data_IF_365845031346
#
_entry.id   IF_365845031346
#
_cell.length_a   1.000
_cell.length_b   1.000
_cell.length_c   1.000
_cell.angle_alpha   90.00
_cell.angle_beta   90.00
_cell.angle_gamma   90.00
#
_symmetry.space_group_name_H-M   'P 1'
#
loop_
_entity.id
_entity.type
_entity.pdbx_description
1 polymer ?
#
# COMPACT_ATOMS: atom_id res chain seq x y z
N UNK A 1 -22.30 3.47 18.51
CA UNK A 1 -20.83 3.47 18.26
C UNK A 1 -20.51 1.67 17.47
N UNK A 2 -20.22 1.44 17.05
CA UNK A 2 -20.06 0.14 16.29
C UNK A 2 -18.20 0.07 16.80
N UNK A 3 -18.58 -1.52 17.35
CA UNK A 3 -17.49 -2.18 17.45
C UNK A 3 -16.75 -2.84 15.95
N UNK A 4 -14.96 -2.43 15.75
CA UNK A 4 -14.67 -2.63 14.60
C UNK A 4 -14.00 -3.73 15.02
N UNK A 5 -12.38 -4.36 13.71
CA UNK A 5 -11.72 -5.46 13.48
C UNK A 5 -10.27 -4.55 14.36
N UNK A 6 -10.73 -3.09 14.12
CA UNK A 6 -9.14 -2.54 14.79
C UNK A 6 -8.78 -2.86 16.35
N UNK A 7 -7.58 -3.29 17.00
CA UNK A 7 -7.40 -3.52 18.24
C UNK A 7 -6.64 -2.43 18.73
N UNK A 8 -6.84 -2.59 20.05
CA UNK A 8 -5.91 -1.22 21.03
C UNK A 8 -4.52 -1.69 20.66
N UNK A 9 -3.69 -0.62 20.79
CA UNK A 9 -2.50 -0.86 20.73
C UNK A 9 -1.75 -0.98 21.91
N UNK A 10 -1.98 -0.73 22.82
CA UNK A 10 -1.68 -1.25 24.47
C UNK A 10 -2.52 -2.40 24.81
N UNK A 11 -3.60 -2.79 24.39
CA UNK A 11 -4.11 -3.97 25.36
C UNK A 11 -4.78 -4.57 24.16
N UNK A 12 -4.51 -5.03 22.83
CA UNK A 12 -5.24 -5.85 21.71
C UNK A 12 -6.85 -6.16 22.16
N UNK A 13 -7.32 -5.34 22.81
CA UNK A 13 -8.80 -5.38 22.73
C UNK A 13 -9.59 -4.60 22.03
N UNK A 14 -10.84 -5.08 20.98
CA UNK A 14 -11.16 -4.43 20.23
C UNK A 14 -11.69 -2.93 20.29
N UNK A 15 -11.07 -2.24 19.67
CA UNK A 15 -12.00 -0.53 19.70
C UNK A 15 -13.10 -0.71 18.78
N UNK A 16 -14.02 0.29 19.93
CA UNK A 16 -15.27 0.91 19.44
C UNK A 16 -15.07 2.11 19.01
N UNK A 17 -15.00 2.76 17.45
CA UNK A 17 -15.23 3.81 17.06
C UNK A 17 -16.40 4.84 17.46
N UNK A 18 -16.22 6.45 17.84
CA UNK A 18 -17.15 7.26 18.27
C UNK A 18 -16.93 8.38 17.41
N UNK A 19 -17.66 9.14 17.44
CA UNK A 19 -17.55 10.53 16.83
C UNK A 19 -16.67 10.83 16.38
N UNK A 20 -15.88 11.68 17.84
CA UNK A 20 -14.41 11.82 18.27
C UNK A 20 -12.88 11.05 18.20
N UNK A 21 -13.23 9.96 19.24
CA UNK A 21 -11.92 8.88 19.42
C UNK A 21 -12.98 7.11 19.24
N UNK A 22 -12.04 6.75 19.12
CA UNK A 22 -11.71 5.00 19.74
C UNK A 22 -11.33 4.99 20.52
N UNK A 23 -12.49 4.18 21.31
CA UNK A 23 -11.66 3.56 22.36
C UNK A 23 -11.99 2.05 22.75
N UNK A 24 -11.01 1.45 24.05
CA UNK A 24 -11.28 -0.04 24.15
C UNK A 24 -12.05 -0.08 25.38
N UNK A 25 -12.71 -1.64 25.55
CA UNK A 25 -13.13 -1.77 27.30
C UNK A 25 -12.48 -1.24 28.82
N UNK A 26 -10.84 -0.99 28.42
CA UNK A 26 -10.31 -0.89 29.38
C UNK A 26 -10.00 0.47 29.46
N UNK A 27 -10.62 1.27 28.59
CA UNK A 27 -10.53 2.83 28.72
C UNK A 27 -9.37 3.72 28.26
N UNK A 28 -8.27 2.77 27.14
CA UNK A 28 -7.63 3.66 26.50
C UNK A 28 -8.18 4.44 25.17
N UNK A 29 -7.87 5.37 25.09
CA UNK A 29 -8.92 6.29 23.69
C UNK A 29 -7.94 6.62 22.87
N UNK A 30 -8.37 6.89 21.53
CA UNK A 30 -7.23 7.16 20.87
C UNK A 30 -8.28 8.38 20.03
N UNK A 31 -7.43 9.51 19.89
CA UNK A 31 -8.91 10.53 19.02
C UNK A 31 -8.42 10.50 17.59
N UNK A 32 -9.42 11.13 16.82
CA UNK A 32 -9.65 11.16 15.42
C UNK A 32 -9.26 12.55 14.71
N UNK A 33 -8.16 12.19 14.42
CA UNK A 33 -7.77 13.69 13.95
C UNK A 33 -9.11 14.24 12.92
N UNK A 34 -8.77 15.60 12.98
CA UNK A 34 -10.16 16.80 12.34
C UNK A 34 -10.33 16.14 10.70
N UNK A 35 -9.57 15.80 9.79
CA UNK A 35 -9.38 14.68 8.59
C UNK A 35 -9.85 13.57 8.38
N UNK A 36 -9.86 12.42 9.84
CA UNK A 36 -11.33 12.04 9.70
C UNK A 36 -10.55 10.19 9.85
N UNK A 37 -9.24 10.45 10.24
CA UNK A 37 -8.23 9.56 10.25
C UNK A 37 -8.19 9.06 12.01
N UNK A 38 -7.85 7.61 11.95
CA UNK A 38 -7.36 7.67 13.44
C UNK A 38 -5.37 7.21 13.36
N UNK A 39 -5.07 7.73 14.76
CA UNK A 39 -3.41 7.68 15.22
C UNK A 39 -3.21 6.45 16.03
N UNK A 40 -2.75 5.14 15.72
CA UNK A 40 -2.57 3.99 16.66
C UNK A 40 -1.37 3.95 16.78
N UNK A 41 -0.72 4.54 16.37
CA UNK A 41 1.03 4.46 16.44
C UNK A 41 1.74 5.18 17.83
N UNK A 42 2.12 4.18 18.56
CA UNK A 42 2.68 4.58 19.95
C UNK A 42 4.16 4.91 19.69
N UNK A 43 4.38 5.51 20.67
CA UNK A 43 5.44 6.33 20.86
C UNK A 43 6.94 5.86 20.56
N UNK A 44 6.41 4.34 21.30
CA UNK A 44 7.91 3.36 21.02
C UNK A 44 7.92 2.54 19.93
N UNK A 45 6.79 2.52 19.04
CA UNK A 45 7.17 2.12 17.43
C UNK A 45 7.39 2.65 16.76
N UNK A 46 8.08 4.05 16.94
CA UNK A 46 8.75 5.65 16.34
C UNK A 46 10.21 5.32 16.35
N UNK A 47 10.28 4.63 14.60
CA UNK A 47 12.07 5.13 15.00
C UNK A 47 12.86 6.44 14.45
N UNK A 48 11.98 7.29 14.02
CA UNK A 48 12.46 8.48 13.42
C UNK A 48 11.38 9.49 13.86
N UNK A 49 11.89 10.22 14.13
CA UNK A 49 10.23 11.84 13.91
C UNK A 49 9.23 11.69 13.01
N UNK A 50 10.21 11.71 11.41
CA UNK A 50 8.69 11.47 10.65
C UNK A 50 9.09 9.96 10.04
N UNK A 51 8.74 8.49 10.54
CA UNK A 51 8.62 7.62 10.01
C UNK A 51 7.91 8.07 8.69
N UNK A 52 8.53 6.91 7.82
CA UNK A 52 7.90 6.68 6.20
C UNK A 52 8.70 7.78 5.52
N UNK A 53 7.48 7.52 4.35
CA UNK A 53 7.84 8.45 2.81
C UNK A 53 8.03 9.47 3.25
N UNK A 54 8.93 10.46 3.24
CA UNK A 54 8.84 12.28 2.94
C UNK A 54 7.76 12.60 2.44
N UNK A 55 7.15 13.94 2.85
CA UNK A 55 6.11 14.88 2.36
C UNK A 55 6.78 15.35 0.90
N UNK A 56 7.88 15.19 0.05
CA UNK A 56 8.23 15.25 -0.89
C UNK A 56 7.85 14.17 -1.76
N UNK A 57 8.02 13.41 -0.88
CA UNK A 57 7.98 11.51 -2.13
C UNK A 57 6.53 11.39 -2.28
N UNK A 58 5.95 11.54 -1.57
CA UNK A 58 4.59 11.04 -1.19
C UNK A 58 3.94 12.28 -2.13
N UNK A 59 3.52 14.13 -2.44
CA UNK A 59 3.11 14.64 -3.13
C UNK A 59 3.61 14.13 -5.07
N UNK A 60 5.18 13.38 -5.06
CA UNK A 60 5.84 13.26 -6.34
C UNK A 60 5.07 11.85 -6.26
N UNK A 61 4.82 11.01 -5.98
CA UNK A 61 3.93 10.09 -6.68
C UNK A 61 2.57 9.86 -6.51
N UNK A 62 1.93 10.83 -5.54
CA UNK A 62 0.57 11.37 -5.75
C UNK A 62 0.46 11.81 -7.41
N UNK A 63 1.84 13.24 -7.51
CA UNK A 63 1.11 13.41 -9.16
C UNK A 63 1.58 12.39 -10.27
N UNK A 64 2.35 11.47 -9.79
CA UNK A 64 2.52 10.48 -10.74
C UNK A 64 1.49 9.35 -11.37
N UNK A 65 0.81 9.50 -10.28
CA UNK A 65 -0.27 8.06 -9.77
C UNK A 65 -1.99 8.89 -10.45
N UNK A 66 -1.94 9.98 -9.76
CA UNK A 66 -2.95 11.14 -10.50
C UNK A 66 -3.01 10.94 -11.89
N UNK A 67 -1.66 10.99 -12.33
CA UNK A 67 -1.31 11.39 -14.06
C UNK A 67 -1.81 9.91 -14.95
N UNK A 68 -2.49 8.76 -14.17
CA UNK A 68 -2.88 7.90 -14.98
C UNK A 68 -1.92 7.13 -14.95
N UNK A 69 -0.56 6.95 -14.94
CA UNK A 69 0.78 6.09 -15.49
C UNK A 69 0.74 4.81 -14.78
N UNK A 70 -0.60 4.42 -13.57
CA UNK A 70 -0.42 3.33 -12.80
C UNK A 70 -1.60 2.23 -13.20
N UNK A 71 -2.27 3.26 -14.30
CA UNK A 71 -3.89 2.57 -14.47
C UNK A 71 -4.11 1.16 -14.56
N UNK A 72 -3.66 0.86 -15.33
CA UNK A 72 -3.57 -0.70 -15.85
C UNK A 72 -3.21 -1.68 -14.24
N UNK A 73 -2.29 -1.23 -13.56
CA UNK A 73 -1.92 -1.65 -12.58
C UNK A 73 -2.78 -1.57 -11.40
N UNK A 74 -3.51 -0.63 -10.97
CA UNK A 74 -4.82 -0.38 -10.44
C UNK A 74 -5.91 -1.51 -10.67
N UNK A 75 -5.79 -1.11 -11.85
CA UNK A 75 -7.23 -2.34 -12.72
C UNK A 75 -6.60 -3.44 -12.64
N UNK A 76 -5.73 -4.00 -12.41
CA UNK A 76 -5.31 -5.38 -12.21
C UNK A 76 -5.55 -5.57 -10.96
N UNK A 77 -4.93 -5.12 -9.95
CA UNK A 77 -5.03 -5.12 -8.43
C UNK A 77 -6.31 -5.10 -7.94
N UNK A 78 -7.25 -4.35 -8.55
CA UNK A 78 -8.55 -4.64 -7.79
C UNK A 78 -9.47 -5.82 -8.78
N UNK A 79 -9.00 -6.35 -9.87
CA UNK A 79 -9.63 -7.41 -10.50
C UNK A 79 -8.79 -8.72 -9.56
N UNK A 80 -7.45 -8.90 -9.07
CA UNK A 80 -7.44 -9.69 -8.13
C UNK A 80 -8.20 -9.40 -6.62
N UNK A 81 -8.36 -9.15 -5.75
CA UNK A 81 -9.42 -8.42 -4.98
C UNK A 81 -10.67 -8.69 -5.40
N UNK A 82 -11.34 -8.36 -6.67
CA UNK A 82 -12.69 -9.11 -6.96
C UNK A 82 -12.66 -10.41 -6.77
N UNK A 83 -11.98 -11.13 -7.64
CA UNK A 83 -11.78 -12.91 -7.70
C UNK A 83 -11.91 -13.07 -6.21
N UNK A 84 -11.03 -13.03 -5.45
CA UNK A 84 -10.91 -13.66 -4.21
C UNK A 84 -12.44 -13.36 -3.33
N UNK A 85 -13.07 -12.08 -3.46
CA UNK A 85 -13.67 -11.44 -2.82
C UNK A 85 -15.31 -12.02 -3.41
N UNK A 86 -15.26 -12.74 -4.35
CA UNK A 86 -16.59 -12.79 -5.86
C UNK A 86 -17.63 -13.83 -5.21
N UNK A 87 -16.99 -14.68 -4.21
CA UNK A 87 -18.32 -16.01 -3.42
C UNK A 87 -18.80 -15.06 -2.22
N UNK A 88 -18.24 -13.93 -1.86
CA UNK A 88 -18.63 -13.51 -0.98
C UNK A 88 -19.23 -12.21 -0.85
N UNK A 89 -20.22 -12.17 0.12
CA UNK A 89 -21.03 -11.04 -0.03
C UNK A 89 -20.21 -9.66 0.67
N UNK A 90 -20.14 -9.79 1.81
CA UNK A 90 -19.01 -8.10 2.53
C UNK A 90 -17.99 -9.01 3.11
N UNK A 91 -16.87 -8.03 2.89
CA UNK A 91 -15.24 -8.45 2.96
C UNK A 91 -14.23 -7.53 3.85
N UNK A 92 -13.68 -7.55 4.64
CA UNK A 92 -12.72 -6.48 5.69
C UNK A 92 -11.49 -6.57 4.20
N UNK A 93 -11.40 -5.46 3.74
CA UNK A 93 -9.90 -5.41 2.86
C UNK A 93 -9.00 -4.40 3.56
N UNK A 94 -7.53 -4.72 4.12
CA UNK A 94 -7.01 -4.10 4.44
C UNK A 94 -5.70 -3.45 3.16
N UNK A 95 -5.03 -2.11 3.18
CA UNK A 95 -3.76 -1.75 2.53
C UNK A 95 -2.95 -1.68 3.75
N UNK A 96 -1.84 -2.48 3.51
CA UNK A 96 -0.79 -2.55 4.47
C UNK A 96 0.50 -1.75 3.78
N UNK A 97 1.01 -0.37 4.28
CA UNK A 97 2.09 0.65 3.41
C UNK A 97 0.85 1.42 2.41
N UNK A 98 -0.10 1.45 2.61
CA UNK A 98 -0.73 2.24 2.15
C UNK A 98 -0.36 3.87 1.13
N UNK A 99 0.18 4.50 1.63
CA UNK A 99 1.26 5.25 0.99
C UNK A 99 -0.10 6.24 1.70
N UNK A 100 -0.07 7.51 0.02
CA UNK A 100 -1.09 8.44 -0.12
C UNK A 100 -2.67 7.57 -0.51
N UNK A 101 -2.61 6.38 -0.82
CA UNK A 101 -4.21 5.77 -0.90
C UNK A 101 -4.45 5.37 -1.96
N UNK A 102 -3.57 5.72 -3.15
CA UNK A 102 -4.30 5.67 -4.45
C UNK A 102 -4.43 4.53 -4.83
N UNK A 103 -3.82 3.21 -4.46
CA UNK A 103 -4.31 1.95 -4.72
C UNK A 103 -5.80 1.61 -3.78
N UNK A 104 -5.73 1.56 -2.96
CA UNK A 104 -6.92 1.33 -1.87
C UNK A 104 -8.03 1.81 -2.34
N UNK A 105 -8.06 3.37 -3.11
CA UNK A 105 -8.92 4.16 -2.77
C UNK A 105 -9.45 3.46 -4.57
N UNK A 106 -8.52 3.05 -5.67
CA UNK A 106 -8.88 2.54 -6.64
C UNK A 106 -9.67 1.42 -6.71
N UNK A 107 -9.02 0.64 -5.90
CA UNK A 107 -10.07 -0.76 -5.30
C UNK A 107 -11.50 -0.49 -4.47
N UNK A 108 -11.61 0.63 -3.84
CA UNK A 108 -12.64 1.01 -3.10
C UNK A 108 -13.93 1.70 -4.10
N UNK A 109 -13.48 2.50 -5.06
CA UNK A 109 -14.27 3.24 -5.95
C UNK A 109 -14.83 2.18 -6.90
N UNK A 110 -14.06 0.90 -7.24
CA UNK A 110 -14.13 0.25 -8.56
C UNK A 110 -15.23 -0.76 -7.52
N UNK A 111 -15.06 -1.30 -6.68
CA UNK A 111 -16.02 -2.62 -5.88
C UNK A 111 -17.30 -1.71 -5.31
N UNK A 112 -17.39 -0.46 -5.39
CA UNK A 112 -18.67 -0.15 -5.20
C UNK A 112 -19.78 0.12 -6.56
N UNK A 113 -19.38 0.02 -7.44
CA UNK A 113 -20.24 -0.38 -8.56
C UNK A 113 -20.99 -2.09 -8.30
N UNK A 114 -20.34 -2.56 -7.20
CA UNK A 114 -20.92 -4.11 -6.89
C UNK A 114 -21.98 -4.12 -5.76
N UNK A 115 -22.55 -5.49 -5.50
CA UNK A 115 -23.55 -5.84 -4.49
C UNK A 115 -23.10 -6.13 -3.12
N UNK A 116 -21.76 -5.70 -2.98
CA UNK A 116 -21.25 -5.70 -1.61
C UNK A 116 -20.10 -4.73 -0.52
N UNK A 117 -20.97 -4.47 0.36
CA UNK A 117 -21.13 -3.84 1.50
C UNK A 117 -19.62 -4.03 2.16
N UNK A 118 -18.41 -3.68 1.30
CA UNK A 118 -17.05 -4.08 1.81
C UNK A 118 -16.63 -3.08 2.53
N UNK A 119 -15.48 -3.41 3.42
CA UNK A 119 -14.54 -2.57 4.46
C UNK A 119 -13.66 -2.16 4.27
N UNK A 120 -12.61 -0.93 4.29
CA UNK A 120 -12.02 -0.89 3.54
C UNK A 120 -11.02 -0.43 4.60
N UNK A 121 -10.13 -0.46 4.98
CA UNK A 121 -8.65 -0.16 5.80
C UNK A 121 -7.41 0.53 5.44
N UNK A 122 -6.97 1.21 5.03
CA UNK A 122 -5.78 1.92 4.70
C UNK A 122 -4.78 2.32 6.22
N UNK A 123 -3.48 1.39 6.03
CA UNK A 123 -2.58 1.69 7.21
C UNK A 123 -1.57 2.05 6.50
N UNK A 124 -0.46 3.35 7.34
CA UNK A 124 0.73 3.68 7.22
C UNK A 124 1.51 3.91 7.77
N UNK A 125 2.83 3.71 8.38
CA UNK A 125 3.49 4.56 9.17
C UNK A 125 3.46 5.96 9.19
N UNK A 126 3.47 6.99 8.06
CA UNK A 126 3.26 8.12 7.56
C UNK A 126 2.20 8.68 7.95
N UNK A 127 2.55 9.62 9.35
CA UNK A 127 1.40 10.54 9.30
C UNK A 127 0.72 11.25 8.38
N UNK A 128 1.87 11.80 7.39
CA UNK A 128 1.70 12.75 6.16
C UNK A 128 1.03 11.81 5.24
N UNK A 129 1.49 10.69 4.48
CA UNK A 129 0.97 9.96 3.90
C UNK A 129 -0.78 9.67 3.99
N UNK A 130 -1.13 9.20 5.00
CA UNK A 130 -2.76 9.04 5.62
C UNK A 130 -3.22 10.14 5.83
N UNK A 131 -2.68 11.56 6.10
CA UNK A 131 -3.18 12.74 6.27
C UNK A 131 -3.30 12.84 4.39
N UNK A 132 -3.27 12.78 3.81
CA UNK A 132 -2.96 12.90 2.45
C UNK A 132 -3.94 11.87 2.11
N UNK A 133 -4.39 10.78 2.17
CA UNK A 133 -5.27 10.15 1.65
C UNK A 133 -6.57 10.01 2.52
N UNK A 134 -6.63 10.99 3.51
CA UNK A 134 -8.01 11.31 3.69
C UNK A 134 -8.85 12.08 2.62
N UNK A 135 -8.04 12.67 1.60
CA UNK A 135 -8.80 13.38 0.79
C UNK A 135 -9.42 12.45 -0.38
N UNK A 136 -9.41 11.39 -0.17
CA UNK A 136 -9.96 10.11 -1.09
C UNK A 136 -11.48 9.96 -0.47
N UNK A 137 -12.33 10.01 -1.38
CA UNK A 137 -14.02 10.19 -0.76
C UNK A 137 -14.58 8.60 -0.41
N UNK A 138 -13.66 7.37 -0.89
CA UNK A 138 -13.90 6.24 -0.51
C UNK A 138 -14.50 5.49 0.16
N UNK A 139 -15.00 5.99 1.59
CA UNK A 139 -15.63 5.15 2.21
C UNK A 139 -14.30 4.56 3.19
N UNK A 140 -12.78 4.64 2.95
CA UNK A 140 -12.23 3.82 4.19
C UNK A 140 -11.77 4.61 4.75
N UNK A 141 -11.38 3.74 6.08
CA UNK A 141 -10.60 4.35 7.47
C UNK A 141 -9.43 4.53 7.16
N UNK A 142 -8.78 5.12 7.17
CA UNK A 142 -7.56 5.55 7.56
C UNK A 142 -6.47 5.39 8.55
N UNK A 143 -5.52 4.87 8.76
CA UNK A 143 -5.09 4.50 10.25
C UNK A 143 -3.40 4.67 10.28
N UNK A 144 -2.83 5.36 11.12
CA UNK A 144 -1.45 5.68 11.04
C UNK A 144 -1.12 4.72 12.18
N UNK A 145 -0.28 3.68 11.55
CA UNK A 145 0.14 2.47 12.64
C UNK A 145 1.09 1.66 11.92
N UNK A 146 2.32 0.78 12.59
CA UNK A 146 2.96 -0.10 12.56
C UNK A 146 2.61 -1.05 11.49
N UNK A 147 3.15 -1.68 10.83
CA UNK A 147 2.81 -3.03 9.48
C UNK A 147 3.84 -3.96 10.79
N UNK A 148 4.55 -4.14 11.37
CA UNK A 148 4.86 -4.85 12.23
C UNK A 148 4.08 -5.26 13.20
N UNK A 149 2.95 -4.56 13.72
CA UNK A 149 2.21 -4.81 14.90
C UNK A 149 0.88 -4.08 14.12
N UNK A 150 0.26 -4.59 13.21
CA UNK A 150 -1.00 -4.34 12.48
C UNK A 150 -2.20 -4.06 13.35
N UNK A 151 -2.89 -3.02 13.08
CA UNK A 151 -4.34 -2.95 13.91
C UNK A 151 -5.27 -3.14 14.12
N UNK A 152 -5.03 -4.54 13.32
CA UNK A 152 -6.40 -5.35 13.39
C UNK A 152 -6.30 -6.87 14.41
N UNK A 153 -7.30 -7.04 14.67
CA UNK A 153 -8.11 -8.32 15.72
C UNK A 153 -7.25 -9.71 14.74
N UNK A 154 -6.63 -10.89 15.48
CA UNK A 154 -6.70 -11.87 14.64
C UNK A 154 -7.73 -12.42 13.75
N UNK A 155 -7.08 -13.16 12.35
CA UNK A 155 -8.34 -13.80 11.82
C UNK A 155 -10.12 -12.36 11.43
N UNK A 156 -9.35 -11.39 10.83
CA UNK A 156 -10.34 -10.46 10.99
C UNK A 156 -10.39 -9.97 9.22
N UNK A 157 -9.35 -10.38 8.99
CA UNK A 157 -9.18 -9.72 7.34
C UNK A 157 -9.13 -10.54 6.66
N UNK A 158 -10.21 -10.54 5.25
CA UNK A 158 -10.90 -11.30 4.23
C UNK A 158 -9.26 -10.80 3.24
N UNK A 159 -8.84 -10.03 2.72
CA UNK A 159 -7.79 -9.48 1.87
C UNK A 159 -7.03 -8.57 2.61
N UNK A 160 -5.73 -8.90 2.29
CA UNK A 160 -4.50 -8.18 3.02
C UNK A 160 -4.00 -7.55 1.54
N UNK A 161 -3.67 -6.57 1.57
CA UNK A 161 -2.92 -5.90 -0.06
C UNK A 161 -1.43 -5.07 0.71
N UNK A 162 -0.86 -5.68 -0.70
CA UNK A 162 0.94 -5.16 0.16
C UNK A 162 0.58 -4.34 -1.55
N UNK A 163 1.51 -2.97 -1.57
CA UNK A 163 1.79 -2.81 -2.93
C UNK A 163 3.14 -1.74 -2.91
N UNK A 164 3.74 -2.49 -3.54
CA UNK A 164 5.39 -2.03 -3.55
C UNK A 164 5.78 -1.54 -1.78
N UNK A 165 5.58 -2.22 -0.74
CA UNK A 165 5.65 -2.36 0.19
C UNK A 165 6.27 -3.40 1.30
N UNK A 166 7.11 -3.72 2.42
CA UNK A 166 7.38 -4.42 3.23
C UNK A 166 6.17 -5.04 3.40
N UNK A 167 6.23 -6.62 3.64
CA UNK A 167 5.56 -7.67 4.09
C UNK A 167 5.83 -8.08 5.42
N UNK A 168 5.33 -7.66 6.45
CA UNK A 168 5.66 -8.68 7.82
C UNK A 168 4.50 -9.89 7.91
N UNK A 169 5.16 -10.42 6.91
CA UNK A 169 4.24 -12.14 6.99
C UNK A 169 3.43 -12.72 8.44
N UNK A 170 4.58 -12.51 9.41
CA UNK A 170 4.19 -12.92 10.78
C UNK A 170 2.73 -12.48 11.02
N UNK A 171 2.64 -11.14 10.61
CA UNK A 171 1.55 -10.84 11.62
C UNK A 171 0.53 -10.68 10.43
N UNK A 172 0.96 -10.20 9.33
CA UNK A 172 -0.34 -10.51 7.95
C UNK A 172 -0.55 -12.26 8.27
N UNK A 173 -0.20 -13.23 8.16
CA UNK A 173 -0.85 -14.60 9.14
C UNK A 173 -1.59 -14.60 10.20
N UNK A 174 -1.30 -13.79 11.68
CA UNK A 174 -2.14 -13.14 12.36
C UNK A 174 -3.35 -12.69 11.86
N UNK A 175 -3.45 -11.64 11.42
CA UNK A 175 -4.77 -10.76 10.88
C UNK A 175 -5.60 -11.53 9.87
N UNK A 176 -4.79 -12.06 9.13
CA UNK A 176 -5.87 -13.09 7.73
C UNK A 176 -7.10 -14.11 8.01
N UNK A 177 -7.98 -13.85 8.09
CA UNK A 177 -9.19 -15.39 8.19
C UNK A 177 -8.54 -16.31 7.42
N UNK A 178 -8.70 -17.60 7.82
CA UNK A 178 -7.89 -19.12 6.97
C UNK A 178 -8.06 -19.25 5.70
N UNK A 179 -9.48 -18.40 5.18
CA UNK A 179 -9.29 -18.56 4.00
C UNK A 179 -9.52 -17.46 3.03
N UNK A 180 -8.69 -16.35 3.89
CA UNK A 180 -8.19 -14.67 3.34
C UNK A 180 -6.88 -15.28 2.30
N UNK A 181 -6.79 -13.87 1.80
CA UNK A 181 -5.84 -13.77 1.08
C UNK A 181 -4.83 -12.42 0.91
N UNK A 182 -3.60 -12.57 1.11
CA UNK A 182 -2.74 -11.74 0.68
C UNK A 182 -2.70 -11.40 -0.61
N UNK A 183 -2.64 -9.99 -0.91
CA UNK A 183 -2.39 -9.78 -2.25
C UNK A 183 -1.09 -9.17 -2.75
N UNK A 184 -0.15 -9.65 -2.98
CA UNK A 184 1.55 -8.58 -2.72
C UNK A 184 1.90 -8.16 -4.54
N UNK A 185 1.70 -7.00 -4.25
CA UNK A 185 2.10 -6.13 -6.04
C UNK A 185 3.91 -5.50 -5.79
N UNK A 186 4.71 -5.99 -6.80
CA UNK A 186 5.69 -6.07 -6.76
C UNK A 186 6.40 -5.55 -7.84
N UNK A 187 7.89 -5.22 -8.05
CA UNK A 187 8.11 -4.66 -8.95
C UNK A 187 8.38 -5.88 -9.94
N UNK A 188 8.05 -5.63 -11.53
CA UNK A 188 8.83 -6.62 -12.30
C UNK A 188 9.74 -6.62 -13.13
N UNK A 189 10.30 -7.52 -13.70
CA UNK A 189 12.11 -7.10 -14.09
C UNK A 189 12.38 -5.86 -14.94
N UNK A 190 11.52 -5.45 -15.94
CA UNK A 190 11.35 -4.65 -16.79
C UNK A 190 10.72 -3.36 -15.84
N UNK A 191 10.65 -3.14 -14.36
CA UNK A 191 10.00 -2.18 -13.92
C UNK A 191 11.05 -0.48 -14.33
N UNK A 192 10.34 0.47 -14.64
CA UNK A 192 11.44 1.78 -15.07
C UNK A 192 12.71 1.45 -15.32
N UNK A 193 12.62 0.51 -16.25
CA UNK A 193 14.40 0.10 -16.97
C UNK A 193 14.43 1.32 -18.03
N UNK A 194 14.15 1.95 -18.53
CA UNK A 194 14.94 3.53 -18.82
C UNK A 194 15.37 4.28 -17.76
N UNK A 195 14.62 4.47 -16.57
CA UNK A 195 14.90 5.59 -15.71
C UNK A 195 16.19 4.63 -15.09
N UNK A 196 16.34 3.38 -14.87
CA UNK A 196 17.33 2.57 -14.14
C UNK A 196 18.43 2.43 -14.88
N UNK A 197 18.29 2.42 -16.34
CA UNK A 197 19.49 2.86 -16.85
C UNK A 197 20.25 3.91 -17.34
N UNK A 198 19.17 5.28 -16.87
CA UNK A 198 20.38 6.43 -16.51
C UNK A 198 20.88 6.17 -14.99
N UNK A 199 20.24 5.26 -14.16
CA UNK A 199 20.69 5.80 -13.16
C UNK A 199 21.94 4.62 -12.57
N UNK A 200 22.04 3.23 -13.38
CA UNK A 200 22.77 2.36 -12.97
C UNK A 200 23.67 2.04 -14.12
N UNK A 201 25.00 1.81 -13.77
CA UNK A 201 26.01 1.36 -14.86
C UNK A 201 25.65 0.09 -15.43
N UNK A 202 24.82 -0.64 -14.36
CA UNK A 202 24.33 -1.59 -14.90
C UNK A 202 23.53 -1.92 -14.52
N UNK A 203 22.21 -2.32 -15.17
CA UNK A 203 20.68 -2.50 -14.74
C UNK A 203 20.56 -3.67 -14.07
N UNK A 204 20.72 -4.40 -12.94
CA UNK A 204 19.96 -5.42 -12.31
C UNK A 204 18.42 -5.65 -12.17
N UNK A 205 18.29 -7.15 -13.04
CA UNK A 205 16.51 -6.81 -12.85
C UNK A 205 16.08 -7.43 -11.74
N UNK A 206 14.95 -6.72 -11.42
CA UNK A 206 14.13 -7.38 -10.12
C UNK A 206 13.52 -8.54 -10.08
N UNK A 207 13.97 -9.64 -9.03
CA UNK A 207 13.70 -10.70 -9.08
C UNK A 207 12.12 -11.19 -9.09
N UNK A 208 11.66 -12.11 -9.68
CA UNK A 208 10.69 -12.85 -10.16
C UNK A 208 10.13 -13.27 -8.41
N UNK A 209 8.39 -12.60 -8.36
CA UNK A 209 8.22 -12.75 -7.11
C UNK A 209 8.95 -13.60 -5.90
N UNK A 210 9.20 -13.42 -4.71
CA UNK A 210 9.45 -14.23 -3.47
C UNK A 210 8.83 -15.73 -3.58
N UNK A 211 9.96 -16.62 -4.18
CA UNK A 211 9.44 -17.89 -3.78
C UNK A 211 9.94 -18.00 -2.00
N UNK A 212 10.64 -17.32 -1.73
CA UNK A 212 11.43 -17.44 0.03
C UNK A 212 9.79 -16.85 0.59
N UNK A 213 8.79 -16.03 0.12
CA UNK A 213 7.78 -16.01 0.86
C UNK A 213 7.19 -17.74 1.03
N UNK A 214 7.00 -17.76 -0.29
CA UNK A 214 6.49 -19.30 0.08
C UNK A 214 7.06 -20.82 0.60
N UNK A 215 8.30 -20.71 0.50
CA UNK A 215 8.85 -21.45 1.59
C UNK A 215 8.88 -21.47 3.02
N UNK A 216 9.11 -20.33 3.37
CA UNK A 216 9.61 -20.28 4.77
C UNK A 216 8.75 -19.38 5.80
N UNK A 217 7.06 -19.28 4.88
CA UNK A 217 6.09 -18.84 5.72
C UNK A 217 4.99 -18.81 5.38
N UNK A 218 4.37 -20.45 4.99
CA UNK A 218 3.52 -20.72 5.35
C UNK A 218 1.89 -20.31 4.60
N UNK A 219 2.54 -19.85 3.51
CA UNK A 219 1.52 -18.88 2.45
C UNK A 219 1.62 -20.14 0.98
N UNK A 220 0.68 -20.25 0.53
CA UNK A 220 0.82 -21.00 -0.69
C UNK A 220 0.94 -19.63 -2.51
N UNK A 221 1.18 -19.87 -3.31
CA UNK A 221 0.66 -19.18 -4.48
C UNK A 221 -0.79 -19.49 -4.75
N UNK A 222 -1.56 -18.92 -5.13
CA UNK A 222 -2.67 -19.16 -5.34
C UNK A 222 -2.88 -19.06 -6.96
N UNK A 223 -2.50 -17.54 -7.28
CA UNK A 223 -2.06 -17.24 -8.92
C UNK A 223 -0.91 -15.71 -8.89
N UNK A 224 -0.43 -15.98 -10.05
CA UNK A 224 0.20 -14.37 -10.23
C UNK A 224 0.12 -14.21 -11.47
N UNK A 225 -0.09 -12.65 -11.96
CA UNK A 225 -0.60 -12.12 -12.90
C UNK A 225 0.82 -11.15 -13.07
N UNK A 226 1.35 -10.94 -14.45
CA UNK A 226 1.84 -9.95 -14.82
C UNK A 226 1.36 -8.57 -15.34
N UNK A 227 1.63 -7.82 -14.88
CA UNK A 227 0.42 -6.22 -15.48
C UNK A 227 1.96 -5.40 -16.27
N UNK A 228 1.58 -5.09 -17.57
CA UNK A 228 3.19 -4.35 -18.25
C UNK A 228 2.18 -3.27 -18.73
N UNK A 229 2.47 -1.79 -18.77
CA UNK A 229 1.79 -0.51 -19.72
C UNK A 229 3.35 0.23 -20.14
N UNK A 230 2.75 0.66 -21.21
CA UNK A 230 4.24 1.47 -21.46
C UNK A 230 3.61 3.02 -20.47
N UNK A 231 4.65 4.06 -20.13
CA UNK A 231 4.75 4.96 -19.62
C UNK A 231 5.38 6.19 -20.53
N UNK A 232 4.85 7.29 -21.01
CA UNK A 232 5.45 8.17 -21.77
C UNK A 232 5.79 9.51 -21.21
N UNK A 233 6.59 10.12 -20.11
CA UNK A 233 6.73 12.02 -20.00
C UNK A 233 7.75 12.25 -20.75
N UNK A 234 6.84 13.94 -20.90
CA UNK A 234 6.92 14.33 -22.36
C UNK A 234 7.51 15.37 -21.07
N UNK A 235 7.62 15.69 -20.04
CA UNK A 235 8.20 16.97 -19.24
C UNK A 235 9.72 16.48 -18.56
N UNK A 236 10.67 17.44 -18.33
CA UNK A 236 10.96 17.33 -17.16
C UNK A 236 10.85 17.24 -16.04
N UNK A 237 9.87 17.97 -15.67
CA UNK A 237 9.20 17.60 -14.53
C UNK A 237 8.64 16.36 -13.78
N UNK A 238 7.52 15.77 -14.97
CA UNK A 238 7.36 14.57 -15.03
C UNK A 238 8.43 13.63 -14.33
N UNK A 239 9.14 13.24 -15.49
CA UNK A 239 10.81 12.62 -15.14
C UNK A 239 11.09 12.60 -13.49
N UNK A 240 11.17 13.76 -13.37
CA UNK A 240 11.73 14.26 -11.65
C UNK A 240 10.93 13.74 -10.47
N UNK A 241 9.10 14.02 -11.10
CA UNK A 241 8.43 13.51 -9.73
C UNK A 241 8.66 11.94 -9.96
N UNK A 242 8.75 10.85 -11.14
CA UNK A 242 8.73 9.46 -11.29
C UNK A 242 10.03 9.05 -10.46
N UNK A 243 11.33 10.08 -10.46
CA UNK A 243 12.37 9.96 -9.45
C UNK A 243 12.17 10.09 -8.79
N UNK A 244 11.42 11.15 -7.98
CA UNK A 244 11.67 11.37 -6.68
C UNK A 244 10.53 10.35 -5.48
N UNK A 245 9.53 9.96 -6.44
CA UNK A 245 8.63 9.36 -5.79
C UNK A 245 9.24 6.81 -5.51
N UNK A 246 10.38 7.37 -5.95
CA UNK A 246 11.10 5.65 -5.65
C UNK A 246 11.89 6.12 -4.51
N UNK A 247 12.51 5.03 -4.24
CA UNK A 247 13.81 5.02 -3.28
C UNK A 247 15.11 5.45 -4.07
N UNK A 248 15.60 5.14 -5.42
CA UNK A 248 16.46 5.84 -5.80
C UNK A 248 16.79 7.24 -5.91
N UNK A 249 15.93 8.20 -6.08
CA UNK A 249 16.41 9.68 -5.55
C UNK A 249 17.44 9.93 -4.39
N UNK A 250 16.91 9.45 -3.52
CA UNK A 250 18.11 9.09 -2.09
C UNK A 250 19.26 8.06 -2.26
N UNK A 251 19.73 7.61 -3.04
CA UNK A 251 20.49 6.86 -3.14
C UNK A 251 21.68 6.96 -4.16
N UNK A 252 21.23 8.10 -5.51
CA UNK A 252 21.87 8.47 -6.45
C UNK A 252 22.97 9.67 -6.08
N UNK A 253 23.77 9.75 -6.71
CA UNK A 253 24.56 11.19 -6.96
C UNK A 253 24.27 12.46 -7.50
N UNK A 254 24.67 13.42 -7.28
CA UNK A 254 24.28 14.82 -7.80
C UNK A 254 24.61 14.42 -8.92
N UNK A 255 25.95 14.10 -9.66
CA UNK A 255 26.09 13.95 -10.85
C UNK A 255 24.77 13.21 -11.73
N UNK A 256 24.17 11.69 -10.87
CA UNK A 256 23.43 11.02 -11.38
C UNK A 256 22.28 11.86 -12.02
N UNK A 257 21.74 12.94 -10.67
CA UNK A 257 20.53 13.39 -10.71
C UNK A 257 20.48 14.63 -11.97
N UNK A 258 21.57 14.60 -11.86
CA UNK A 258 21.90 16.38 -12.88
C UNK A 258 21.47 15.57 -14.62
N UNK A 259 21.91 13.95 -15.05
CA UNK A 259 22.02 13.42 -16.19
C UNK A 259 20.54 12.74 -16.29
N UNK A 260 19.44 12.92 -15.17
CA UNK A 260 18.24 12.65 -15.23
C UNK A 260 17.45 13.86 -15.81
N UNK A 261 18.01 14.84 -15.16
CA UNK A 261 17.28 16.45 -15.27
C UNK A 261 17.81 17.10 -16.77
N UNK A 262 18.73 16.60 -17.18
CA UNK A 262 18.65 16.66 -18.75
C UNK A 262 17.90 15.78 -19.76
N UNK A 263 16.76 14.97 -19.39
CA UNK A 263 15.77 14.57 -20.19
C UNK A 263 15.16 15.05 -20.39
N UNK A 264 14.45 15.46 -21.59
CA UNK A 264 13.29 16.11 -21.95
C UNK A 264 12.24 15.16 -21.95
N UNK A 265 12.41 13.87 -22.22
CA UNK A 265 11.20 12.79 -22.85
C UNK A 265 12.02 11.53 -21.99
N UNK A 266 11.42 10.44 -21.49
CA UNK A 266 11.63 9.46 -20.90
C UNK A 266 9.97 8.42 -21.86
N UNK A 267 10.54 7.40 -22.02
CA UNK A 267 9.49 6.49 -22.33
C UNK A 267 10.34 5.19 -21.42
N UNK A 268 9.31 4.56 -20.79
CA UNK A 268 9.83 3.15 -19.67
C UNK A 268 8.73 2.29 -19.56
N UNK A 269 8.80 1.23 -18.93
CA UNK A 269 7.75 0.70 -18.64
C UNK A 269 7.09 0.35 -17.15
N UNK A 270 5.92 0.24 -17.01
CA UNK A 270 5.45 0.13 -15.58
C UNK A 270 5.00 -1.62 -16.05
N UNK A 271 6.18 -2.30 -14.75
CA UNK A 271 5.71 -3.61 -14.95
C UNK A 271 5.70 -3.76 -12.96
N UNK A 272 5.04 -4.79 -13.18
CA UNK A 272 4.67 -5.78 -11.99
C UNK A 272 4.09 -7.02 -12.02
N UNK A 273 4.65 -7.57 -10.87
CA UNK A 273 3.43 -8.59 -10.38
C UNK A 273 2.34 -8.71 -9.27
N UNK A 274 1.54 -9.10 -9.94
CA UNK A 274 0.15 -9.30 -8.78
C UNK A 274 0.38 -10.72 -8.44
N UNK A 275 0.81 -10.92 -7.10
CA UNK A 275 0.29 -12.27 -6.63
C UNK A 275 -0.38 -12.64 -5.57
N UNK A 276 -0.88 -13.54 -5.78
CA UNK A 276 -2.53 -13.97 -4.60
C UNK A 276 -2.14 -15.25 -3.95
N UNK A 277 -1.70 -15.03 -2.91
CA UNK A 277 -0.98 -15.89 -1.82
C UNK A 277 -2.10 -16.42 -1.12
N UNK A 278 -2.71 -17.70 -0.54
CA UNK A 278 -3.69 -18.20 0.72
C UNK A 278 -2.95 -18.52 1.43
N UNK A 279 -2.92 -18.49 2.78
CA UNK A 279 -2.48 -19.18 4.21
C UNK A 279 -2.47 -20.92 3.62
N UNK A 280 -1.26 -21.62 4.33
CA UNK A 280 -1.66 -23.12 4.37
C UNK A 280 -2.35 -23.73 5.50
#
# INVERSE_FOLDING_TARGET
MATTILKCPVCDRALTIGNASATCDRGHAFDLARSGYLNLLLPNQRHSPEPGDSPAMLNSRRTILQAGFYEALASGTHTAVAQVLAERGAGHIADLGCGEGFFLDSVARRMATGAGGHHYYGVDISRTGIKMATVYGSGVRWVVASLHDSPFLPQSLDVVLSTFAPIAVEDVRRILRPDGALISVTPGPDHLDALRAIIYPTVVPHAPTPSAMVDATGFDVASTSRIRSQMALNSREQIMHLLAMTPYYWNISRETKARVETCARLELTVDAYVNVFRPR
#
